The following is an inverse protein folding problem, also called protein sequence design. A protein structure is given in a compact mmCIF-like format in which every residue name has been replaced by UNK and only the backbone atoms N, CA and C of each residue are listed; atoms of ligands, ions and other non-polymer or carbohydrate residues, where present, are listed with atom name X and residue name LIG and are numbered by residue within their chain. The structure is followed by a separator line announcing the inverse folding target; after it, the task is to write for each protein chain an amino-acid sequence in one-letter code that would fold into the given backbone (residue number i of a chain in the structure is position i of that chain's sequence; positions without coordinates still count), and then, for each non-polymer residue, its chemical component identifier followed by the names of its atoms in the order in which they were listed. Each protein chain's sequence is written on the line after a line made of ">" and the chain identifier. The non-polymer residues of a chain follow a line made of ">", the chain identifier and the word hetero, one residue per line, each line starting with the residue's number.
data_IF_412035589960
#
_entry.id   IF_412035589960
#
_cell.length_a   1.000
_cell.length_b   1.000
_cell.length_c   1.000
_cell.angle_alpha   90.00
_cell.angle_beta   90.00
_cell.angle_gamma   90.00
#
_symmetry.space_group_name_H-M   'P 1'
#
loop_
_entity.id
_entity.type
_entity.pdbx_description
1 polymer ?
#
# COMPACT_ATOMS: atom_id res chain seq x y z
N UNK A 1 43.81 -22.25 -76.58
CA UNK A 1 44.11 -23.01 -75.22
C UNK A 1 43.76 -21.78 -74.61
N UNK A 2 42.62 -21.38 -74.21
CA UNK A 2 41.92 -20.11 -73.58
C UNK A 2 41.73 -20.28 -72.31
N UNK A 3 42.36 -19.40 -71.26
CA UNK A 3 42.62 -19.03 -70.01
C UNK A 3 41.29 -18.26 -69.76
N UNK A 4 40.27 -18.96 -68.53
CA UNK A 4 39.22 -18.10 -68.54
C UNK A 4 39.31 -17.49 -66.79
N UNK A 5 39.67 -16.46 -66.47
CA UNK A 5 40.28 -15.94 -65.26
C UNK A 5 38.27 -15.96 -64.76
N UNK A 6 38.19 -16.38 -63.39
CA UNK A 6 37.19 -16.10 -62.54
C UNK A 6 36.86 -15.23 -61.58
N UNK A 7 36.61 -13.94 -61.60
CA UNK A 7 36.46 -12.93 -60.39
C UNK A 7 35.73 -13.42 -59.31
N UNK A 8 36.14 -13.55 -58.19
CA UNK A 8 35.28 -14.13 -57.02
C UNK A 8 35.37 -12.75 -56.43
N UNK A 9 33.94 -12.10 -56.24
CA UNK A 9 34.00 -11.39 -55.67
C UNK A 9 33.59 -10.97 -54.48
N UNK A 10 34.64 -10.57 -53.35
CA UNK A 10 34.04 -10.65 -51.98
C UNK A 10 33.29 -9.17 -51.79
N UNK A 11 31.34 -9.77 -51.47
CA UNK A 11 30.84 -9.01 -50.96
C UNK A 11 31.26 -8.79 -49.33
N UNK A 12 31.53 -7.83 -48.93
CA UNK A 12 31.74 -7.72 -47.27
C UNK A 12 30.29 -6.93 -46.94
N UNK A 13 29.37 -7.37 -46.45
CA UNK A 13 28.02 -7.14 -46.20
C UNK A 13 28.30 -6.32 -44.66
N UNK A 14 28.63 -4.92 -44.88
CA UNK A 14 28.46 -4.24 -43.51
C UNK A 14 27.22 -4.09 -42.39
N UNK A 15 27.40 -5.05 -41.65
CA UNK A 15 26.36 -4.71 -40.46
C UNK A 15 26.85 -3.50 -39.72
N UNK A 16 25.98 -2.60 -40.11
CA UNK A 16 25.82 -0.98 -39.19
C UNK A 16 24.62 -1.50 -37.98
N UNK A 17 25.54 -1.90 -36.39
CA UNK A 17 24.96 -2.51 -35.43
C UNK A 17 24.85 -0.46 -35.22
N UNK A 18 23.75 -0.16 -35.60
CA UNK A 18 22.52 0.57 -34.43
C UNK A 18 22.55 0.89 -33.15
N UNK A 19 23.50 0.97 -32.62
CA UNK A 19 23.53 0.90 -31.20
C UNK A 19 22.22 2.24 -31.06
N UNK A 20 21.32 1.65 -30.83
CA UNK A 20 20.07 2.90 -29.64
C UNK A 20 20.43 3.41 -28.96
N UNK A 21 21.49 4.44 -28.91
CA UNK A 21 21.69 5.38 -27.57
C UNK A 21 19.99 5.80 -26.84
N UNK A 22 19.91 4.76 -26.19
CA UNK A 22 18.57 4.85 -25.18
C UNK A 22 18.89 6.68 -24.74
N UNK A 23 18.03 7.30 -24.88
CA UNK A 23 17.87 8.80 -24.85
C UNK A 23 17.92 8.66 -23.36
N UNK A 24 18.78 8.98 -22.16
CA UNK A 24 18.40 8.76 -20.63
C UNK A 24 17.49 9.90 -20.84
N UNK A 25 16.53 9.66 -20.37
CA UNK A 25 15.82 11.26 -19.77
C UNK A 25 16.28 11.78 -18.66
N UNK A 26 16.57 13.02 -18.85
CA UNK A 26 17.19 12.96 -17.23
C UNK A 26 15.79 13.06 -16.17
N UNK A 27 16.92 12.17 -14.88
CA UNK A 27 15.95 12.07 -14.15
C UNK A 27 14.93 12.93 -13.43
N UNK A 28 13.67 12.81 -13.18
CA UNK A 28 12.67 13.71 -12.97
C UNK A 28 13.30 14.61 -11.42
N UNK A 29 13.07 15.49 -11.52
CA UNK A 29 14.01 16.23 -10.31
C UNK A 29 12.52 15.76 -8.85
N UNK A 30 13.19 15.68 -7.70
CA UNK A 30 12.66 15.23 -6.55
C UNK A 30 11.42 15.98 -6.50
N UNK A 31 11.18 17.34 -6.66
CA UNK A 31 9.54 18.04 -6.54
C UNK A 31 9.00 17.41 -7.39
N UNK A 32 8.80 17.18 -8.89
CA UNK A 32 8.40 16.64 -9.40
C UNK A 32 8.29 15.31 -9.44
N UNK A 33 8.78 14.69 -8.90
CA UNK A 33 8.13 13.09 -8.62
C UNK A 33 7.39 13.07 -7.25
N UNK A 34 7.44 13.99 -5.92
CA UNK A 34 7.03 14.30 -5.13
C UNK A 34 5.31 14.99 -5.17
N UNK A 35 5.22 15.88 -6.00
CA UNK A 35 4.20 16.80 -6.33
C UNK A 35 3.14 15.42 -7.53
N UNK A 36 3.71 14.44 -8.02
CA UNK A 36 2.90 13.57 -9.13
C UNK A 36 2.26 12.44 -8.24
N UNK A 37 3.67 11.99 -6.98
CA UNK A 37 2.71 11.16 -5.98
C UNK A 37 1.76 11.90 -5.18
N UNK A 38 2.00 12.95 -4.92
CA UNK A 38 0.17 13.67 -4.06
C UNK A 38 -0.77 13.33 -5.03
N UNK A 39 -0.67 14.23 -6.74
CA UNK A 39 -1.40 13.86 -7.20
C UNK A 39 -2.00 12.44 -7.65
N UNK A 40 -1.17 11.30 -7.73
CA UNK A 40 -1.43 9.95 -7.40
C UNK A 40 -2.57 9.46 -6.52
N UNK A 41 -1.81 10.02 -5.16
CA UNK A 41 -2.33 9.95 -3.86
C UNK A 41 -3.94 10.65 -4.25
N UNK A 42 -3.98 11.41 -4.48
CA UNK A 42 -5.56 12.47 -4.16
C UNK A 42 -6.49 11.57 -5.91
N UNK A 43 -5.92 11.18 -6.58
CA UNK A 43 -6.69 10.17 -7.67
C UNK A 43 -7.01 9.05 -7.23
N UNK A 44 -6.11 8.56 -6.59
CA UNK A 44 -6.42 7.24 -5.92
C UNK A 44 -7.60 7.51 -4.42
N UNK A 45 -7.61 8.84 -4.16
CA UNK A 45 -8.38 8.81 -2.75
C UNK A 45 -10.19 8.70 -3.67
N UNK A 46 -10.15 9.58 -4.76
CA UNK A 46 -10.97 9.88 -5.95
C UNK A 46 -11.63 8.58 -6.41
N UNK A 47 -10.50 7.49 -6.49
CA UNK A 47 -11.22 5.76 -6.94
C UNK A 47 -11.62 4.94 -6.10
N UNK A 48 -11.85 5.41 -4.55
CA UNK A 48 -11.83 4.46 -3.55
C UNK A 48 -13.46 4.80 -3.32
N UNK A 49 -13.90 2.81 -3.22
CA UNK A 49 -15.17 2.74 -3.23
C UNK A 49 -15.47 1.65 -2.58
N UNK A 50 -16.66 1.42 -1.84
CA UNK A 50 -17.08 0.39 -0.27
C UNK A 50 -16.07 -1.19 -1.06
N UNK A 51 -15.67 -1.54 0.11
CA UNK A 51 -14.88 -2.99 -0.29
C UNK A 51 -14.61 -3.30 1.48
N UNK A 52 -14.75 -5.14 1.15
CA UNK A 52 -14.23 -5.53 2.09
C UNK A 52 -13.22 -6.41 2.03
N UNK A 53 -11.92 -6.24 2.69
CA UNK A 53 -10.36 -7.01 2.75
C UNK A 53 -10.83 -8.23 4.14
N UNK A 54 -10.36 -9.29 3.84
CA UNK A 54 -10.17 -10.50 4.78
C UNK A 54 -8.47 -10.37 4.76
N UNK A 55 -8.32 -10.02 6.06
CA UNK A 55 -6.93 -9.63 6.52
C UNK A 55 -6.37 -10.74 7.78
N UNK A 56 -5.43 -11.57 7.41
CA UNK A 56 -4.26 -12.09 8.54
C UNK A 56 -3.67 -11.45 9.33
N UNK A 57 -3.55 -11.95 10.53
CA UNK A 57 -2.55 -11.11 11.51
C UNK A 57 -1.88 -11.82 12.50
N UNK A 58 -0.52 -11.96 12.21
CA UNK A 58 -0.10 -12.68 12.74
C UNK A 58 1.00 -11.99 14.19
N UNK A 59 1.50 -12.67 15.41
CA UNK A 59 2.81 -11.85 15.73
C UNK A 59 3.45 -13.25 16.55
N UNK A 60 4.81 -13.00 16.15
CA UNK A 60 5.81 -14.10 16.10
C UNK A 60 6.90 -13.58 17.09
N UNK A 61 7.67 -14.53 17.99
CA UNK A 61 8.41 -14.19 19.34
C UNK A 61 9.80 -14.29 18.35
N UNK A 62 11.28 -13.99 18.61
CA UNK A 62 12.40 -14.15 18.53
C UNK A 62 12.54 -15.52 18.22
N UNK A 63 11.72 -16.68 18.34
CA UNK A 63 11.85 -18.23 17.92
C UNK A 63 11.08 -18.68 16.87
N UNK A 64 10.61 -17.24 16.09
CA UNK A 64 9.48 -17.55 15.10
C UNK A 64 8.36 -18.20 15.43
N UNK A 65 7.74 -18.43 17.16
CA UNK A 65 6.42 -19.00 17.52
C UNK A 65 5.66 -18.10 17.29
N UNK A 66 4.68 -18.48 16.72
CA UNK A 66 3.66 -18.17 16.73
C UNK A 66 3.16 -17.39 18.20
N UNK A 67 2.90 -16.03 18.77
CA UNK A 67 2.10 -16.07 19.86
C UNK A 67 0.52 -15.47 19.88
N UNK A 68 0.65 -15.31 18.93
CA UNK A 68 -1.36 -14.34 18.27
C UNK A 68 -1.42 -14.48 16.64
N UNK A 69 -2.60 -15.14 16.99
CA UNK A 69 -3.34 -15.47 14.97
C UNK A 69 -4.28 -14.51 15.31
N UNK A 70 -4.51 -13.98 14.18
CA UNK A 70 -6.23 -13.07 14.23
C UNK A 70 -6.56 -13.38 12.82
N UNK A 71 -7.48 -13.43 12.53
CA UNK A 71 -8.17 -13.29 11.07
C UNK A 71 -9.73 -12.21 11.04
N UNK A 72 -9.68 -10.96 10.30
CA UNK A 72 -10.58 -10.31 10.58
C UNK A 72 -11.10 -9.50 8.88
N UNK A 73 -12.22 -9.49 9.05
CA UNK A 73 -12.99 -8.85 7.79
C UNK A 73 -13.05 -7.12 7.62
N UNK A 74 -12.54 -6.43 6.96
CA UNK A 74 -12.27 -5.19 7.65
C UNK A 74 -12.98 -4.55 6.16
N UNK A 75 -14.55 -3.55 6.47
CA UNK A 75 -14.91 -2.79 5.36
C UNK A 75 -14.92 -1.62 5.60
N UNK A 76 -13.89 -0.98 4.12
CA UNK A 76 -13.77 0.38 4.39
C UNK A 76 -15.08 1.22 3.78
N UNK A 77 -15.72 2.01 4.16
CA UNK A 77 -16.81 2.83 3.61
C UNK A 77 -15.96 4.23 3.54
N UNK A 78 -15.76 4.73 1.96
CA UNK A 78 -15.18 5.90 2.09
C UNK A 78 -15.92 6.77 2.48
N UNK A 79 -15.78 7.98 2.61
CA UNK A 79 -14.59 8.48 2.79
C UNK A 79 -13.57 8.24 3.50
N UNK A 80 -13.75 7.82 5.11
CA UNK A 80 -13.15 7.76 6.39
C UNK A 80 -13.41 6.60 7.28
N UNK A 81 -14.56 5.62 7.19
CA UNK A 81 -15.27 4.86 7.77
C UNK A 81 -14.99 3.28 7.24
N UNK A 82 -14.66 2.81 8.63
CA UNK A 82 -14.28 1.70 8.37
C UNK A 82 -15.29 0.57 9.77
N UNK A 83 -15.02 -0.37 9.11
CA UNK A 83 -15.77 -1.31 10.57
C UNK A 83 -14.95 -2.98 10.33
N UNK A 84 -15.17 -3.52 11.32
CA UNK A 84 -14.46 -5.15 11.07
C UNK A 84 -15.42 -6.20 12.30
N UNK A 85 -15.32 -7.11 11.80
CA UNK A 85 -16.01 -8.18 13.07
C UNK A 85 -14.66 -9.19 12.62
N UNK A 86 -14.07 -10.12 13.56
CA UNK A 86 -12.91 -11.11 14.19
C UNK A 86 -13.91 -12.04 13.19
N UNK A 87 -13.34 -12.64 12.40
CA UNK A 87 -13.60 -14.16 11.88
C UNK A 87 -12.74 -15.49 13.09
N UNK A 88 -11.70 -15.14 13.11
CA UNK A 88 -11.07 -15.80 14.30
C UNK A 88 -9.81 -15.24 14.70
N UNK A 89 -9.72 -16.09 15.96
CA UNK A 89 -8.78 -15.13 17.05
C UNK A 89 -7.81 -16.56 17.95
N UNK A 90 -6.79 -16.66 17.57
CA UNK A 90 -5.85 -17.77 18.96
C UNK A 90 -4.85 -17.15 19.08
N UNK A 91 -3.98 -17.93 20.43
CA UNK A 91 -2.55 -17.65 20.64
C UNK A 91 -2.83 -17.11 22.40
N UNK A 92 -4.11 -16.99 22.48
CA UNK A 92 -4.57 -16.26 24.44
C UNK A 92 -3.88 -15.12 24.94
N UNK A 93 -4.27 -14.61 26.24
CA UNK A 93 -3.46 -13.55 26.61
C UNK A 93 -2.99 -12.41 26.33
N UNK A 94 -1.72 -12.24 26.01
CA UNK A 94 -0.68 -11.02 25.58
C UNK A 94 -0.69 -10.86 23.95
N UNK A 95 -0.37 -11.74 23.53
CA UNK A 95 -0.70 -11.98 21.63
C UNK A 95 -1.69 -11.37 21.61
N UNK A 96 -3.15 -12.05 21.62
CA UNK A 96 -4.52 -11.95 20.88
C UNK A 96 -4.89 -10.07 21.20
N UNK A 97 -4.14 -9.56 22.91
CA UNK A 97 -4.45 -8.44 22.88
C UNK A 97 -3.91 -7.42 21.87
N UNK A 98 -2.52 -7.88 21.83
CA UNK A 98 -1.89 -6.91 21.08
C UNK A 98 -1.88 -7.13 19.42
N UNK A 99 -2.47 -8.29 18.77
CA UNK A 99 -3.98 -7.38 17.52
C UNK A 99 -4.74 -7.42 17.69
N UNK A 100 -5.69 -7.10 18.72
CA UNK A 100 -6.70 -6.13 18.80
C UNK A 100 -6.58 -4.98 18.92
N UNK A 101 -5.55 -4.86 19.58
CA UNK A 101 -5.10 -2.80 19.74
C UNK A 101 -4.68 -2.87 18.23
N UNK A 102 -3.82 -3.53 17.79
CA UNK A 102 -3.27 -2.99 16.14
C UNK A 102 -4.76 -3.28 15.53
N UNK A 103 -5.42 -3.60 15.16
CA UNK A 103 -7.00 -3.71 14.25
C UNK A 103 -7.82 -2.53 14.61
N UNK A 104 -7.91 -2.03 16.08
CA UNK A 104 -8.56 -1.40 16.52
C UNK A 104 -7.79 -0.12 15.79
N UNK A 105 -6.94 0.05 16.13
CA UNK A 105 -5.85 1.42 15.78
C UNK A 105 -5.97 1.69 14.50
N UNK A 106 -6.03 0.68 13.42
CA UNK A 106 -6.21 0.41 11.74
C UNK A 106 -7.38 0.67 11.33
N UNK A 107 -8.39 0.41 12.22
CA UNK A 107 -9.66 0.94 11.94
C UNK A 107 -10.57 1.99 12.57
N UNK A 108 -9.82 2.89 13.51
CA UNK A 108 -10.25 4.01 13.77
C UNK A 108 -10.05 5.68 13.09
N UNK A 109 -10.99 6.07 12.69
CA UNK A 109 -11.18 7.35 11.60
C UNK A 109 -10.06 8.17 12.08
N UNK A 110 -9.26 8.82 11.33
CA UNK A 110 -7.63 9.24 10.86
C UNK A 110 -8.07 10.65 11.57
N UNK A 111 -7.78 10.58 12.40
CA UNK A 111 -7.00 11.72 12.98
C UNK A 111 -6.14 12.69 12.88
N UNK A 112 -6.88 14.09 12.09
CA UNK A 112 -4.99 14.76 11.84
C UNK A 112 -4.56 14.51 10.40
N UNK A 113 -5.27 13.65 9.28
CA UNK A 113 -5.00 13.32 8.37
C UNK A 113 -3.80 13.71 7.24
N UNK A 114 -4.07 14.97 7.30
CA UNK A 114 -3.06 16.44 6.59
C UNK A 114 -1.48 16.18 7.45
N UNK A 115 -1.43 15.75 8.72
CA UNK A 115 -0.30 15.71 9.45
C UNK A 115 0.46 14.34 9.39
N UNK A 116 -0.60 13.71 8.87
CA UNK A 116 0.29 12.58 8.61
C UNK A 116 0.38 11.98 7.05
N UNK A 117 0.11 12.93 6.25
CA UNK A 117 0.46 12.61 4.77
C UNK A 117 2.18 12.35 4.18
N UNK A 118 2.17 11.90 3.15
CA UNK A 118 3.29 11.87 3.07
C UNK A 118 3.47 12.56 1.69
N UNK A 119 3.77 14.23 2.29
CA UNK A 119 3.18 15.17 1.72
C UNK A 119 4.94 16.52 1.70
N UNK A 120 5.17 16.95 0.87
CA UNK A 120 6.38 18.28 1.26
C UNK A 120 6.30 19.23 2.26
N UNK A 121 4.80 19.06 3.14
CA UNK A 121 4.29 19.97 4.35
C UNK A 121 5.34 18.94 5.32
N UNK A 122 5.47 17.36 5.40
CA UNK A 122 5.35 16.62 6.77
C UNK A 122 6.70 16.24 6.33
N UNK A 123 7.19 16.05 5.35
CA UNK A 123 9.23 15.64 4.55
C UNK A 123 9.55 16.24 4.10
N UNK A 124 10.71 16.51 4.22
CA UNK A 124 11.73 16.60 3.12
C UNK A 124 12.01 15.16 2.99
N UNK A 125 12.05 14.96 1.16
CA UNK A 125 12.67 14.26 0.40
C UNK A 125 14.09 14.04 -0.32
N UNK A 126 14.74 13.38 -0.26
CA UNK A 126 15.77 13.28 -1.63
C UNK A 126 15.36 11.99 -2.19
N UNK A 127 15.99 12.16 -3.74
CA UNK A 127 16.25 11.21 -4.52
C UNK A 127 17.68 9.95 -4.57
N UNK A 128 17.28 9.24 -3.86
CA UNK A 128 18.25 8.39 -4.01
C UNK A 128 18.70 7.20 -5.14
N UNK A 129 17.74 7.20 -6.49
CA UNK A 129 18.24 6.54 -7.15
C UNK A 129 16.58 5.88 -7.68
N UNK A 130 16.83 5.04 -8.33
CA UNK A 130 15.71 3.92 -8.92
C UNK A 130 16.00 2.52 -8.73
N UNK A 131 15.10 1.42 -8.47
CA UNK A 131 15.30 0.57 -8.48
C UNK A 131 14.10 -0.13 -8.70
N UNK A 132 14.39 -1.84 -8.91
CA UNK A 132 12.93 -2.57 -9.25
C UNK A 132 12.60 -3.28 -7.97
N UNK A 133 11.43 -3.11 -8.05
CA UNK A 133 10.81 -3.31 -6.75
C UNK A 133 9.34 -4.48 -7.42
N UNK A 134 9.28 -5.91 -7.60
CA UNK A 134 8.17 -6.27 -7.89
C UNK A 134 7.77 -6.33 -9.53
N UNK A 135 9.13 -6.45 -10.24
CA UNK A 135 8.98 -5.96 -11.63
C UNK A 135 8.64 -4.80 -12.08
N UNK A 136 8.36 -3.69 -11.55
CA UNK A 136 7.93 -2.62 -11.30
C UNK A 136 9.67 -1.17 -11.26
N UNK A 137 9.42 -0.72 -12.02
CA UNK A 137 10.74 0.84 -11.87
C UNK A 137 10.08 1.28 -10.76
N UNK A 138 11.10 1.76 -10.02
CA UNK A 138 10.36 2.98 -8.82
C UNK A 138 11.74 3.77 -8.37
N UNK A 139 11.32 5.08 -8.58
CA UNK A 139 12.07 6.14 -7.67
C UNK A 139 12.38 5.76 -6.69
N UNK A 140 13.44 5.51 -5.81
CA UNK A 140 13.65 5.71 -4.69
C UNK A 140 14.31 6.90 -3.96
N UNK A 141 13.10 7.37 -2.81
CA UNK A 141 13.34 8.45 -2.42
C UNK A 141 13.81 7.98 -0.83
N UNK A 142 14.26 9.26 -0.01
CA UNK A 142 14.44 9.08 1.51
C UNK A 142 13.02 10.08 1.89
N UNK A 143 12.89 9.31 3.11
CA UNK A 143 11.90 10.15 4.15
C UNK A 143 12.41 10.67 5.40
N UNK A 144 12.63 11.71 5.24
CA UNK A 144 13.27 12.61 6.97
C UNK A 144 11.83 13.64 6.85
N UNK A 145 11.04 13.32 8.33
CA UNK A 145 9.90 13.76 8.77
C UNK A 145 10.36 15.33 8.81
N UNK A 146 9.64 16.57 8.97
CA UNK A 146 10.06 17.95 9.22
C UNK A 146 9.81 18.06 10.73
N UNK A 147 9.28 17.41 11.56
CA UNK A 147 8.94 16.91 12.55
C UNK A 147 8.89 16.02 13.86
N UNK A 148 9.33 15.78 14.82
CA UNK A 148 9.26 14.43 15.81
C UNK A 148 8.05 14.25 16.20
N UNK A 149 7.24 13.86 15.26
CA UNK A 149 5.70 13.06 16.23
C UNK A 149 6.22 11.34 15.73
N UNK A 150 5.24 10.80 16.64
CA UNK A 150 5.34 9.32 16.71
C UNK A 150 4.62 8.74 15.42
N UNK A 151 3.23 9.09 14.58
CA UNK A 151 2.87 8.92 13.20
C UNK A 151 3.97 8.95 12.04
N UNK A 152 4.57 9.49 12.68
CA UNK A 152 5.74 10.05 11.48
C UNK A 152 6.68 8.86 11.07
N UNK A 153 6.78 8.80 9.76
CA UNK A 153 7.92 7.02 9.80
C UNK A 153 9.46 7.99 8.99
N UNK A 154 10.42 7.91 9.30
CA UNK A 154 11.80 7.75 9.40
C UNK A 154 12.02 6.98 8.20
N UNK A 155 12.55 6.95 7.08
CA UNK A 155 12.96 5.27 5.92
C UNK A 155 12.80 6.10 4.47
N UNK A 156 12.66 4.79 4.01
CA UNK A 156 12.42 5.07 2.34
C UNK A 156 11.12 4.72 1.76
N UNK A 157 10.99 5.70 0.39
CA UNK A 157 9.61 5.22 -0.55
C UNK A 157 10.66 4.57 -1.27
N UNK A 158 9.57 3.49 -2.25
CA UNK A 158 9.36 3.18 -3.29
C UNK A 158 8.29 3.90 -4.27
N UNK A 159 8.49 4.68 -5.32
CA UNK A 159 7.23 5.22 -5.87
C UNK A 159 7.73 4.59 -7.41
N UNK A 160 6.19 4.42 -8.22
CA UNK A 160 6.02 3.53 -9.38
C UNK A 160 6.48 4.41 -10.16
N UNK A 161 7.42 4.57 -11.29
CA UNK A 161 8.09 5.47 -11.84
C UNK A 161 7.08 5.81 -13.72
N UNK A 162 5.66 5.09 -13.69
CA UNK A 162 4.77 5.10 -14.56
C UNK A 162 3.92 5.65 -13.99
N UNK A 163 3.02 5.34 -12.55
CA UNK A 163 1.75 5.87 -12.52
C UNK A 163 1.85 7.03 -11.16
N UNK A 164 3.05 6.91 -10.42
CA UNK A 164 3.41 7.68 -9.14
C UNK A 164 2.85 7.31 -8.12
N UNK A 165 2.18 5.78 -8.27
CA UNK A 165 1.74 5.71 -6.78
C UNK A 165 2.65 5.01 -5.88
N UNK A 166 3.18 4.45 -4.47
CA UNK A 166 3.77 4.23 -3.73
C UNK A 166 4.34 2.96 -3.44
N UNK A 167 4.62 1.92 -3.85
CA UNK A 167 5.05 0.69 -3.76
C UNK A 167 5.16 0.28 -2.91
N UNK A 168 6.22 1.13 -1.95
CA UNK A 168 6.85 0.08 -0.83
C UNK A 168 6.76 1.80 -0.05
N UNK A 169 6.84 1.26 1.60
CA UNK A 169 7.53 2.19 2.38
C UNK A 169 7.97 1.16 3.61
N UNK A 170 9.24 1.80 3.92
CA UNK A 170 10.26 1.22 5.05
C UNK A 170 10.53 1.67 5.39
N UNK A 171 10.97 2.08 6.78
CA UNK A 171 11.66 2.90 8.11
C UNK A 171 10.96 2.56 9.75
N UNK A 172 11.58 3.62 10.37
CA UNK A 172 10.97 3.35 11.55
C UNK A 172 10.40 4.72 12.07
N UNK A 173 9.55 4.97 12.77
CA UNK A 173 8.48 5.67 13.54
C UNK A 173 9.63 6.83 14.45
N UNK A 174 9.46 7.90 14.41
CA UNK A 174 10.11 8.95 14.37
C UNK A 174 10.16 8.88 16.13
N UNK A 175 9.32 8.77 16.77
CA UNK A 175 9.17 8.25 18.16
C UNK A 175 8.22 6.83 18.24
N UNK A 176 8.75 6.30 19.42
CA UNK A 176 8.46 4.63 20.00
C UNK A 176 6.86 5.20 20.11
N UNK A 177 6.29 4.22 19.94
CA UNK A 177 4.38 4.42 20.53
C UNK A 177 4.97 3.74 22.29
N UNK A 178 5.96 3.65 22.73
CA UNK A 178 5.84 3.07 23.90
C UNK A 178 7.03 3.33 24.72
N UNK A 179 7.46 3.34 26.17
CA UNK A 179 8.76 3.61 26.76
C UNK A 179 9.19 2.01 26.40
N UNK A 180 8.25 0.93 26.57
CA UNK A 180 9.10 -0.53 26.43
C UNK A 180 9.18 -1.16 25.48
N UNK A 181 8.89 -0.59 24.02
CA UNK A 181 8.78 -0.77 22.83
C UNK A 181 9.91 -0.03 22.13
N UNK A 182 10.88 -0.56 21.34
CA UNK A 182 12.08 0.00 20.92
C UNK A 182 12.66 -0.46 19.69
N UNK A 183 13.42 0.16 18.81
CA UNK A 183 14.14 -0.64 17.30
C UNK A 183 12.88 -1.00 16.56
N UNK A 184 11.73 0.09 16.46
CA UNK A 184 10.43 -0.55 15.50
C UNK A 184 11.34 -0.59 13.96
N UNK A 185 11.12 -1.20 13.19
CA UNK A 185 11.21 -1.70 11.83
C UNK A 185 9.93 -1.88 11.11
N UNK A 186 9.81 -1.21 9.79
CA UNK A 186 8.17 -1.58 9.61
C UNK A 186 8.49 -1.56 7.68
N UNK A 187 7.84 -2.55 7.30
CA UNK A 187 7.79 -2.54 5.61
C UNK A 187 6.40 -2.53 5.46
N UNK A 188 5.86 -1.38 4.59
CA UNK A 188 4.37 -1.81 4.11
C UNK A 188 4.53 -1.52 2.61
N UNK A 189 3.64 -2.62 2.00
CA UNK A 189 3.40 -3.32 0.45
C UNK A 189 2.32 -2.67 0.08
N UNK A 190 2.31 -1.96 -1.03
CA UNK A 190 0.76 -1.46 -1.64
C UNK A 190 0.87 -2.03 -2.79
N UNK A 191 -0.22 -2.19 -3.79
CA UNK A 191 -0.60 -2.60 -5.07
C UNK A 191 -2.07 -2.80 -5.65
N UNK A 192 -2.04 -2.76 -6.70
CA UNK A 192 -3.58 -2.84 -7.47
C UNK A 192 -4.36 -3.50 -7.06
N UNK A 193 -5.55 -3.23 -6.57
CA UNK A 193 -6.78 -4.69 -6.16
C UNK A 193 -8.21 -3.41 -6.45
N UNK A 194 -8.65 -4.69 -7.53
CA UNK A 194 -9.72 -3.78 -8.68
C UNK A 194 -9.63 -2.18 -8.99
N UNK A 195 -8.17 -2.02 -9.23
CA UNK A 195 -8.58 -0.36 -10.08
C UNK A 195 -8.28 0.72 -9.24
N UNK A 196 -8.28 -0.03 -7.76
CA UNK A 196 -7.99 1.36 -6.63
C UNK A 196 -6.28 1.07 -6.04
N UNK A 197 -5.22 1.33 -5.44
CA UNK A 197 -3.99 0.99 -5.04
C UNK A 197 -4.48 1.50 -3.44
N UNK A 198 -4.31 -0.17 -3.06
CA UNK A 198 -4.42 -0.33 -1.32
C UNK A 198 -3.32 -0.50 -0.58
N UNK A 199 -2.95 -0.69 0.62
CA UNK A 199 -1.92 -1.31 1.48
C UNK A 199 -2.07 -2.82 1.59
N UNK A 200 -1.72 -3.99 1.02
CA UNK A 200 -2.00 -5.38 0.77
C UNK A 200 -1.49 -5.85 2.13
N UNK A 201 -0.08 -5.50 3.04
CA UNK A 201 0.82 -6.08 4.03
C UNK A 201 1.26 -4.95 4.52
N UNK A 202 2.08 -5.58 6.48
CA UNK A 202 2.74 -4.85 6.80
C UNK A 202 3.53 -6.07 7.92
N UNK A 203 4.67 -5.46 7.70
CA UNK A 203 6.13 -6.20 7.94
C UNK A 203 6.39 -5.45 9.44
N UNK A 204 6.50 -5.82 10.48
CA UNK A 204 6.73 -5.14 12.16
C UNK A 204 7.52 -5.70 12.52
N UNK A 205 8.95 -5.07 12.59
CA UNK A 205 10.16 -5.99 13.25
C UNK A 205 10.45 -5.02 14.62
N UNK A 206 10.44 -5.41 16.22
CA UNK A 206 10.07 -4.49 17.14
C UNK A 206 10.61 -5.36 18.22
N UNK A 207 11.65 -4.29 19.27
CA UNK A 207 12.25 -5.06 20.52
C UNK A 207 11.74 -4.68 21.24
N UNK A 208 10.84 -5.40 22.20
CA UNK A 208 10.07 -5.37 23.65
C UNK A 208 11.32 -5.90 24.74
N UNK A 209 11.25 -4.48 25.63
CA UNK A 209 12.52 -4.61 26.98
C UNK A 209 11.48 -5.75 27.61
N UNK A 210 13.07 -6.24 27.75
CA UNK A 210 12.52 -7.76 28.74
C UNK A 210 12.40 -9.21 27.76
N UNK A 211 11.47 -8.97 27.01
CA UNK A 211 10.74 -10.35 26.22
C UNK A 211 11.36 -10.30 24.88
N UNK A 212 12.19 -9.21 24.45
CA UNK A 212 12.95 -9.54 23.22
C UNK A 212 12.21 -9.47 21.54
N UNK A 213 12.90 -9.67 20.55
CA UNK A 213 12.37 -9.35 19.05
C UNK A 213 10.85 -9.93 19.00
N UNK A 214 10.08 -9.25 18.61
CA UNK A 214 8.67 -9.69 18.18
C UNK A 214 8.82 -8.72 16.65
N UNK A 215 8.01 -9.96 15.59
CA UNK A 215 7.68 -9.64 14.59
C UNK A 215 6.01 -9.56 14.58
N UNK A 216 5.45 -8.70 14.01
CA UNK A 216 4.15 -8.43 13.85
C UNK A 216 4.16 -8.66 11.97
N UNK A 217 3.06 -9.19 11.32
CA UNK A 217 2.77 -8.95 10.18
C UNK A 217 1.39 -9.16 10.08
N UNK A 218 0.74 -8.35 9.04
CA UNK A 218 -0.48 -8.62 7.92
C UNK A 218 -0.39 -8.66 7.09
N UNK A 219 -1.26 -9.35 6.06
CA UNK A 219 -1.18 -9.83 4.75
C UNK A 219 -3.08 -9.85 4.49
N UNK A 220 -3.69 -9.46 3.26
CA UNK A 220 -4.71 -9.24 2.87
C UNK A 220 -4.45 -10.67 2.24
N UNK A 221 -5.49 -11.88 2.57
CA UNK A 221 -5.77 -12.68 2.15
C UNK A 221 -7.15 -13.01 1.19
N UNK A 222 -8.02 -12.04 1.05
CA UNK A 222 -8.92 -12.27 0.25
C UNK A 222 -9.39 -10.44 0.31
N UNK A 223 -10.13 -9.81 -0.75
CA UNK A 223 -10.55 -8.64 -1.51
C UNK A 223 -12.09 -8.74 -2.06
N UNK A 224 -13.10 -8.59 -1.85
CA UNK A 224 -14.39 -8.35 -2.04
C UNK A 224 -15.14 -7.12 -2.15
N UNK A 225 -15.22 -6.67 -4.01
CA UNK A 225 -16.16 -4.96 -3.50
C UNK A 225 -17.28 -5.56 -2.84
N UNK A 226 -17.48 -4.24 -2.15
CA UNK A 226 -19.11 -4.26 -1.68
C UNK A 226 -20.11 -4.15 -2.64
N UNK A 227 -20.74 -5.09 -3.02
CA UNK A 227 -22.24 -5.32 -3.30
C UNK A 227 -22.84 -4.07 -3.19
N UNK A 228 -23.28 -3.17 -4.47
CA UNK A 228 -24.03 -1.84 -4.14
C UNK A 228 -25.13 -3.20 -4.35
N UNK A 229 -26.48 -2.96 -2.91
CA UNK A 229 -26.93 -3.65 -2.42
C UNK A 229 -28.17 -2.04 -3.23
N UNK A 230 -28.52 -2.43 -4.63
CA UNK A 230 -30.06 -1.50 -5.15
C UNK A 230 -30.88 -1.91 -3.92
N UNK A 231 -30.96 -1.11 -2.76
CA UNK A 231 -32.11 -0.91 -2.40
C UNK A 231 -33.22 -0.45 -3.32
N UNK A 232 -33.90 -1.63 -3.72
CA UNK A 232 -35.18 -1.65 -4.30
C UNK A 232 -36.22 -1.12 -3.41
N UNK A 233 -36.26 0.14 -3.41
CA UNK A 233 -37.36 0.74 -2.95
C UNK A 233 -38.52 0.38 -3.33
N UNK A 234 -39.75 -0.41 -2.73
CA UNK A 234 -40.63 -1.30 -2.83
C UNK A 234 -41.92 -0.06 -2.54
N UNK A 235 -42.09 0.65 -4.04
CA UNK A 235 -42.93 1.47 -4.24
C UNK A 235 -44.12 0.62 -4.13
N UNK A 236 -44.77 0.88 -2.25
CA UNK A 236 -45.94 0.59 -2.13
C UNK A 236 -47.03 0.76 -3.48
N UNK A 237 -47.73 -0.14 -4.43
CA UNK A 237 -48.44 0.14 -4.53
C UNK A 237 -50.27 0.67 -3.74
N UNK A 238 -50.31 1.78 -3.89
CA UNK A 238 -51.58 2.41 -3.35
C UNK A 238 -52.45 1.49 -2.86
N UNK A 239 -53.21 1.66 -1.96
CA UNK A 239 -54.22 1.09 -1.37
C UNK A 239 -55.46 2.39 -2.00
N UNK A 240 -55.99 2.23 -3.20
CA UNK A 240 -57.30 2.84 -3.38
C UNK A 240 -58.62 2.49 -2.34
N UNK A 241 -58.65 3.48 -1.80
CA UNK A 241 -59.99 3.69 -0.78
C UNK A 241 -61.06 3.50 -1.24
N UNK A 242 -61.82 3.05 -1.74
CA UNK A 242 -63.30 3.05 -2.22
C UNK A 242 -64.36 3.52 -0.90
N UNK A 243 -64.48 4.38 -1.16
CA UNK A 243 -65.64 5.00 -0.53
C UNK A 243 -66.89 4.58 -1.01
N UNK A 244 -67.30 3.84 0.15
CA UNK A 244 -68.95 3.66 0.23
C UNK A 244 -70.15 4.64 0.72
N UNK A 245 -71.38 5.12 0.47
CA UNK A 245 -71.86 5.82 -0.19
C UNK A 245 -73.39 4.66 1.28
N UNK A 246 -73.80 5.13 2.13
CA UNK A 246 -75.26 5.12 2.59
C UNK A 246 -75.87 4.60 2.53
N UNK A 247 -77.15 4.22 2.82
CA UNK A 247 -78.16 5.23 3.66
C UNK A 247 -78.26 5.14 5.11
#
# INVERSE_FOLDING_TARGET
>A
MVLRFTYFGWLVCLLAVLAGAQAKHPAPDVNGIVQRMAAAQQENRARLRPFTVKRGYFLLDKKDQTKGQMVANITVLPPDSKQYWIESSSGGGIGEKVLRDILTKETEPPKDQQKKELSAENYDFQLLGEETVDGRRCYLLALNPRREEKDLIRGKIWVDAENYNIHRIEGSPVKSPSWWIHDIQILISFAEVDGMWLRTSTHAVANVRFKGKYVMESRDLEYRAAQQTASRSRRNPGILAGAAINP
#
